data_IF_743483307284
#
_entry.id   IF_743483307284
#
_cell.length_a   1.000
_cell.length_b   1.000
_cell.length_c   1.000
_cell.angle_alpha   90.00
_cell.angle_beta   90.00
_cell.angle_gamma   90.00
#
_symmetry.space_group_name_H-M   'P 1'
#
loop_
_entity.id
_entity.type
_entity.pdbx_description
1 polymer ?
#
# COMPACT_ATOMS: atom_id res chain seq x y z
N UNK A 1 -22.48 -10.38 10.51
CA UNK A 1 -22.05 -10.07 9.48
C UNK A 1 -23.28 -9.68 8.31
N UNK A 2 -23.15 -8.17 8.35
CA UNK A 2 -24.02 -8.13 6.79
C UNK A 2 -24.03 -8.32 5.76
N UNK A 3 -22.73 -8.89 5.43
CA UNK A 3 -22.21 -8.69 3.98
C UNK A 3 -21.68 -10.34 3.66
N UNK A 4 -21.24 -10.66 2.66
CA UNK A 4 -20.58 -12.08 2.58
C UNK A 4 -20.75 -13.43 3.24
N UNK A 5 -19.55 -13.61 3.17
CA UNK A 5 -19.73 -15.54 3.53
C UNK A 5 -18.59 -15.11 4.97
N UNK A 6 -18.35 -13.84 5.26
CA UNK A 6 -17.30 -13.86 5.89
C UNK A 6 -15.69 -14.08 6.08
N UNK A 7 -15.00 -14.87 4.91
CA UNK A 7 -14.21 -15.49 4.06
C UNK A 7 -13.35 -13.93 3.33
N UNK A 8 -12.23 -13.49 4.02
CA UNK A 8 -11.54 -12.29 3.79
C UNK A 8 -9.79 -12.91 2.78
N UNK A 9 -9.61 -12.84 1.49
CA UNK A 9 -8.14 -12.99 0.82
C UNK A 9 -7.80 -11.55 1.40
N UNK A 10 -6.39 -11.44 1.71
CA UNK A 10 -5.47 -11.01 2.20
C UNK A 10 -4.10 -11.19 1.34
N UNK A 11 -3.62 -9.81 1.00
CA UNK A 11 -2.53 -10.14 -0.03
C UNK A 11 -1.30 -8.76 0.67
N UNK A 12 -1.12 -9.29 1.66
CA UNK A 12 -0.08 -7.93 2.01
C UNK A 12 1.02 -7.23 1.65
N UNK A 13 1.68 -8.27 0.44
CA UNK A 13 2.63 -7.59 -0.76
C UNK A 13 2.00 -6.55 -1.56
N UNK A 14 0.71 -6.32 -2.00
CA UNK A 14 0.49 -5.33 -3.00
C UNK A 14 -0.67 -5.13 -2.77
N UNK A 15 -1.23 -4.86 -1.63
CA UNK A 15 -1.83 -3.74 -1.05
C UNK A 15 -2.02 -2.86 0.50
N UNK A 16 -1.71 -1.93 0.46
CA UNK A 16 -1.45 -1.25 1.76
C UNK A 16 -2.37 -1.26 2.61
N UNK A 17 -3.37 -1.88 2.84
CA UNK A 17 -4.23 -2.01 3.66
C UNK A 17 -3.91 -3.30 4.02
N UNK A 18 -3.79 -3.95 3.53
CA UNK A 18 -3.49 -5.27 3.71
C UNK A 18 -2.35 -5.95 4.23
N UNK A 19 -1.06 -4.82 4.05
CA UNK A 19 0.11 -4.34 4.43
C UNK A 19 -0.24 -4.34 6.16
N UNK A 20 -1.14 -3.45 6.51
CA UNK A 20 -1.34 -3.26 8.05
C UNK A 20 -1.88 -4.48 8.69
N UNK A 21 -2.95 -5.19 7.56
CA UNK A 21 -3.57 -6.22 8.88
C UNK A 21 -2.46 -7.23 8.92
N UNK A 22 -1.60 -7.19 7.46
CA UNK A 22 -0.44 -8.20 8.09
C UNK A 22 0.32 -8.21 8.59
N UNK A 23 0.54 -7.28 9.19
CA UNK A 23 1.13 -6.74 9.90
C UNK A 23 0.69 -6.94 11.50
N UNK A 24 -0.47 -6.73 11.76
CA UNK A 24 -1.40 -6.90 13.01
C UNK A 24 -1.44 -8.18 13.42
N UNK A 25 -1.32 -9.54 12.98
CA UNK A 25 -2.00 -10.54 12.28
C UNK A 25 -0.54 -11.87 12.01
N UNK A 26 0.79 -10.87 11.72
CA UNK A 26 1.66 -11.54 11.38
C UNK A 26 1.72 -12.47 10.48
N UNK A 27 0.72 -12.15 9.18
CA UNK A 27 0.35 -13.16 8.22
C UNK A 27 1.76 -13.10 7.44
N UNK A 28 1.58 -14.04 6.63
CA UNK A 28 3.03 -14.18 5.76
C UNK A 28 2.80 -13.01 4.20
N UNK A 29 4.21 -12.74 3.75
CA UNK A 29 4.21 -11.56 3.15
C UNK A 29 4.44 -12.40 1.87
N UNK A 30 3.18 -12.81 0.85
CA UNK A 30 3.90 -13.29 -0.61
C UNK A 30 4.04 -12.18 -1.80
N UNK A 31 5.47 -11.76 -2.32
CA UNK A 31 5.45 -10.91 -3.58
C UNK A 31 5.23 -11.68 -4.35
N UNK A 32 4.48 -11.39 -5.25
CA UNK A 32 4.25 -12.08 -6.92
C UNK A 32 4.40 -11.23 -8.23
N UNK A 33 5.48 -10.52 -7.63
CA UNK A 33 6.02 -9.33 -8.91
C UNK A 33 7.33 -9.46 -8.97
N UNK A 34 7.45 -9.13 -9.79
CA UNK A 34 9.06 -8.70 -10.24
C UNK A 34 9.50 -7.37 -10.01
N UNK A 35 10.76 -6.45 -10.29
CA UNK A 35 10.67 -5.20 -10.41
C UNK A 35 10.94 -4.57 -11.79
N UNK A 36 10.51 -5.35 -12.88
CA UNK A 36 9.61 -5.01 -13.88
C UNK A 36 7.87 -4.71 -14.33
N UNK A 37 7.54 -5.27 -12.64
CA UNK A 37 6.15 -5.76 -12.67
C UNK A 37 5.31 -6.34 -13.55
N UNK A 38 6.44 -7.45 -13.84
CA UNK A 38 5.90 -9.22 -14.41
C UNK A 38 6.32 -9.48 -13.17
N UNK A 39 4.89 -10.65 -13.46
CA UNK A 39 4.70 -11.99 -12.76
C UNK A 39 5.81 -12.99 -12.06
N UNK A 40 6.15 -13.07 -10.99
CA UNK A 40 7.67 -14.06 -10.58
C UNK A 40 7.70 -15.38 -10.38
N UNK A 41 8.43 -16.45 -9.65
CA UNK A 41 8.74 -17.83 -9.89
C UNK A 41 7.26 -18.35 -8.36
N UNK A 42 6.99 -16.99 -7.43
CA UNK A 42 5.88 -17.36 -6.83
C UNK A 42 4.32 -18.22 -7.05
N UNK A 43 4.09 -17.57 -8.66
CA UNK A 43 2.84 -17.45 -8.95
C UNK A 43 2.81 -19.31 -9.95
N UNK A 44 1.79 -19.90 -10.31
CA UNK A 44 2.56 -21.44 -11.49
C UNK A 44 2.80 -21.14 -12.56
N UNK A 45 3.70 -21.88 -12.74
CA UNK A 45 4.67 -21.65 -14.31
C UNK A 45 3.90 -20.84 -14.81
N UNK A 46 2.68 -21.42 -15.58
CA UNK A 46 1.92 -20.61 -16.74
C UNK A 46 1.90 -19.16 -16.39
N UNK A 47 1.88 -18.83 -15.81
CA UNK A 47 1.91 -17.41 -15.50
C UNK A 47 2.74 -16.10 -15.11
N UNK A 48 3.91 -16.98 -15.06
CA UNK A 48 5.12 -16.32 -14.77
C UNK A 48 5.75 -15.51 -16.34
N UNK A 49 6.59 -14.21 -15.83
CA UNK A 49 6.99 -13.60 -16.86
C UNK A 49 5.21 -12.57 -17.50
N UNK A 50 4.56 -12.75 -17.14
CA UNK A 50 3.55 -12.07 -17.41
C UNK A 50 3.14 -10.85 -16.93
N UNK A 51 2.91 -9.76 -17.75
CA UNK A 51 1.91 -8.94 -17.23
C UNK A 51 0.73 -9.17 -16.34
N UNK A 52 0.47 -8.39 -15.01
CA UNK A 52 -1.04 -8.38 -14.48
C UNK A 52 -1.97 -8.27 -15.50
N UNK A 53 -2.21 -7.64 -16.55
CA UNK A 53 -3.09 -7.71 -17.17
C UNK A 53 -3.46 -9.15 -18.17
N UNK A 54 -2.27 -9.47 -18.43
CA UNK A 54 -2.39 -10.64 -19.41
C UNK A 54 -3.06 -11.74 -18.40
N UNK A 55 -2.17 -12.35 -17.23
CA UNK A 55 -2.65 -12.54 -16.41
C UNK A 55 -3.45 -12.94 -15.72
N UNK A 56 -4.46 -11.70 -15.37
CA UNK A 56 -5.84 -12.23 -15.40
C UNK A 56 -6.64 -12.24 -16.69
N UNK A 57 -6.74 -12.19 -17.48
CA UNK A 57 -7.44 -12.79 -18.48
C UNK A 57 -7.15 -14.32 -18.49
N UNK A 58 -6.17 -14.93 -18.11
CA UNK A 58 -5.85 -16.16 -18.17
C UNK A 58 -6.60 -17.09 -16.55
N UNK A 59 -6.62 -16.19 -15.98
CA UNK A 59 -6.77 -16.78 -14.51
C UNK A 59 -8.80 -16.39 -14.82
N UNK A 60 -8.83 -15.88 -15.22
CA UNK A 60 -10.56 -15.71 -15.84
C UNK A 60 -11.02 -17.30 -16.62
N UNK A 61 -10.24 -17.16 -17.64
CA UNK A 61 -10.06 -18.56 -18.31
C UNK A 61 -9.83 -19.79 -17.46
N UNK A 62 -9.20 -19.82 -16.74
CA UNK A 62 -8.92 -20.91 -16.22
C UNK A 62 -10.32 -21.46 -15.02
N UNK A 63 -10.58 -19.88 -14.22
CA UNK A 63 -11.85 -20.39 -13.33
C UNK A 63 -12.84 -20.84 -14.23
N UNK A 64 -13.11 -20.32 -15.35
CA UNK A 64 -14.31 -20.69 -15.95
C UNK A 64 -14.34 -21.83 -16.30
N UNK A 65 -12.91 -22.59 -16.89
CA UNK A 65 -13.16 -24.18 -17.39
C UNK A 65 -13.08 -24.80 -16.19
N UNK A 66 -12.37 -24.62 -14.70
CA UNK A 66 -12.73 -24.63 -13.71
C UNK A 66 -14.15 -24.91 -12.68
N UNK A 67 -15.37 -24.63 -13.68
CA UNK A 67 -16.29 -23.78 -12.98
C UNK A 67 -16.57 -23.40 -11.85
N UNK A 68 -15.30 -22.53 -11.74
CA UNK A 68 -15.70 -21.68 -10.13
C UNK A 68 -15.89 -20.30 -10.30
N UNK A 69 -15.66 -19.87 -11.92
CA UNK A 69 -15.69 -18.62 -12.61
C UNK A 69 -17.81 -18.16 -12.56
N UNK A 70 -18.08 -16.84 -11.50
CA UNK A 70 -19.61 -16.85 -11.68
C UNK A 70 -19.91 -15.40 -12.63
N UNK A 71 -19.65 -14.35 -12.14
CA UNK A 71 -19.88 -13.22 -13.32
C UNK A 71 -18.11 -12.33 -13.25
N UNK A 72 -18.60 -11.44 -13.88
CA UNK A 72 -17.66 -10.05 -13.75
C UNK A 72 -18.55 -8.78 -14.23
N UNK A 73 -18.36 -8.20 -13.05
CA UNK A 73 -18.71 -6.80 -12.90
C UNK A 73 -18.25 -5.31 -13.38
N UNK A 74 -18.96 -4.60 -13.75
CA UNK A 74 -18.10 -3.40 -14.03
C UNK A 74 -18.38 -2.53 -12.93
N UNK A 75 -17.18 -2.00 -12.09
CA UNK A 75 -17.01 -1.05 -11.16
C UNK A 75 -16.04 0.07 -11.64
N UNK A 76 -16.83 1.25 -11.12
CA UNK A 76 -16.06 2.43 -11.47
C UNK A 76 -15.29 2.34 -9.96
N UNK A 77 -13.63 2.79 -9.95
CA UNK A 77 -13.06 2.91 -9.08
C UNK A 77 -11.66 4.26 -9.43
N UNK A 78 -11.23 4.53 -8.15
CA UNK A 78 -9.87 5.16 -8.70
C UNK A 78 -8.70 4.59 -8.61
N UNK A 79 -7.71 4.31 -10.10
CA UNK A 79 -6.95 3.70 -10.09
C UNK A 79 -5.31 4.08 -9.88
N UNK A 80 -4.70 4.66 -8.76
CA UNK A 80 -3.35 5.02 -8.99
C UNK A 80 -2.55 4.79 -10.73
N UNK A 81 -1.79 5.85 -11.17
CA UNK A 81 -1.66 6.16 -12.65
C UNK A 81 0.14 7.13 -12.31
N UNK A 82 1.07 6.46 -12.90
CA UNK A 82 2.26 7.10 -13.13
C UNK A 82 1.83 8.62 -13.71
N UNK A 83 2.34 10.04 -13.06
CA UNK A 83 1.94 11.05 -14.00
C UNK A 83 3.02 11.19 -14.87
N UNK A 84 3.73 10.68 -15.53
CA UNK A 84 4.29 10.95 -16.34
C UNK A 84 4.30 9.95 -18.03
N UNK A 85 4.10 8.82 -17.04
CA UNK A 85 3.54 7.70 -18.53
C UNK A 85 2.21 6.90 -18.56
N UNK A 86 1.40 7.44 -17.45
CA UNK A 86 0.22 7.10 -17.18
C UNK A 86 0.09 5.54 -16.91
N UNK A 87 0.94 4.72 -17.13
CA UNK A 87 1.19 3.14 -16.72
C UNK A 87 0.30 3.34 -15.18
N UNK A 88 -0.34 2.34 -15.11
CA UNK A 88 -1.08 1.65 -13.71
C UNK A 88 -0.10 1.38 -12.78
N UNK A 89 0.35 2.08 -11.50
CA UNK A 89 1.34 1.73 -10.59
C UNK A 89 0.32 0.51 -10.07
N UNK A 90 1.18 -1.01 -10.15
CA UNK A 90 1.33 -2.10 -9.30
C UNK A 90 1.82 -1.66 -7.89
N UNK A 91 1.09 -1.61 -6.76
CA UNK A 91 1.74 -2.10 -5.38
C UNK A 91 3.11 -2.80 -5.20
N UNK A 92 4.12 -2.61 -4.56
CA UNK A 92 5.32 -3.73 -4.53
C UNK A 92 6.40 -3.08 -3.62
N UNK A 93 6.81 -4.02 -3.00
CA UNK A 93 7.24 -4.04 -1.87
C UNK A 93 8.51 -4.14 -1.95
N UNK A 94 9.52 -2.74 -1.39
CA UNK A 94 10.99 -2.27 -1.97
C UNK A 94 11.41 -2.04 -0.33
N UNK A 95 12.65 -2.59 -0.10
CA UNK A 95 13.70 -1.78 1.22
C UNK A 95 13.96 -0.43 0.50
N UNK A 96 13.49 0.28 1.76
CA UNK A 96 13.33 1.74 1.75
C UNK A 96 14.14 2.33 3.21
N UNK A 97 15.03 3.23 2.64
CA UNK A 97 15.74 4.34 3.71
C UNK A 97 14.55 5.04 4.50
N UNK A 98 14.05 4.92 5.46
CA UNK A 98 12.66 5.82 6.79
C UNK A 98 13.92 6.09 7.40
N UNK A 99 13.45 7.72 8.20
CA UNK A 99 13.76 8.17 9.48
C UNK A 99 12.79 8.06 10.37
N UNK A 100 12.37 7.50 11.67
CA UNK A 100 11.35 7.75 12.26
C UNK A 100 11.57 8.57 12.72
N UNK A 101 10.48 9.44 12.39
CA UNK A 101 9.87 10.90 12.95
C UNK A 101 9.21 11.01 14.18
N UNK A 102 8.10 9.77 15.31
CA UNK A 102 7.83 10.08 15.95
C UNK A 102 8.78 10.44 17.16
N UNK A 103 9.79 10.08 17.37
CA UNK A 103 10.62 10.74 18.49
C UNK A 103 11.04 12.04 18.45
N UNK A 104 11.21 12.10 17.31
CA UNK A 104 12.11 13.66 17.12
C UNK A 104 10.36 14.88 17.16
N UNK A 105 9.34 14.31 16.81
CA UNK A 105 8.04 14.71 16.81
C UNK A 105 7.71 15.33 18.52
N UNK A 106 7.88 13.63 19.39
CA UNK A 106 7.19 13.87 20.81
C UNK A 106 8.40 15.03 21.68
N UNK A 107 9.51 15.02 20.78
CA UNK A 107 9.91 16.36 21.54
C UNK A 107 10.08 17.50 21.38
N UNK A 108 9.57 17.86 19.83
CA UNK A 108 8.57 18.76 19.82
C UNK A 108 7.63 19.56 20.18
N UNK A 109 6.62 18.60 20.60
CA UNK A 109 5.32 18.67 21.00
C UNK A 109 5.51 18.96 22.87
N UNK A 110 6.74 18.64 22.93
CA UNK A 110 7.07 18.04 24.86
C UNK A 110 7.38 19.85 24.88
N UNK A 111 8.56 20.60 24.22
CA UNK A 111 8.42 22.15 24.08
C UNK A 111 7.72 23.15 23.55
N UNK A 112 6.74 22.69 23.36
CA UNK A 112 5.55 23.73 22.51
C UNK A 112 4.60 23.44 23.68
N UNK A 113 4.72 22.20 24.53
CA UNK A 113 3.60 22.23 24.94
C UNK A 113 3.72 23.00 26.99
N UNK A 114 5.50 22.80 26.90
CA UNK A 114 6.20 23.64 28.16
C UNK A 114 6.03 24.79 27.67
N UNK A 115 5.74 25.80 26.72
CA UNK A 115 6.09 27.17 26.11
C UNK A 115 7.00 27.91 26.09
N UNK A 116 7.94 26.75 25.47
CA UNK A 116 9.01 27.22 24.99
C UNK A 116 9.11 27.82 23.31
N UNK A 117 7.93 27.00 22.82
CA UNK A 117 7.81 27.28 21.67
C UNK A 117 6.50 28.37 21.20
N UNK A 118 6.42 29.12 20.33
CA UNK A 118 5.26 30.19 20.87
C UNK A 118 5.06 30.56 18.95
N UNK A 119 3.42 30.35 18.97
CA UNK A 119 3.21 30.41 17.58
C UNK A 119 2.59 31.75 17.42
N UNK A 120 3.27 32.99 16.23
CA UNK A 120 2.25 34.29 16.12
C UNK A 120 1.68 33.74 14.63
N UNK A 121 0.36 34.23 13.96
CA UNK A 121 -0.65 34.29 15.30
C UNK A 121 -0.92 32.76 15.96
N UNK A 122 -1.36 32.59 17.28
CA UNK A 122 -1.87 31.20 17.60
C UNK A 122 -2.19 30.20 17.17
N UNK A 123 -3.42 30.82 16.44
CA UNK A 123 -3.99 29.79 15.19
C UNK A 123 -3.19 28.54 14.84
N UNK A 124 -2.02 28.82 14.65
CA UNK A 124 -0.98 27.73 14.23
C UNK A 124 -0.98 26.58 15.10
N UNK A 125 -0.90 26.63 16.26
CA UNK A 125 -0.57 25.53 17.25
C UNK A 125 -1.26 24.42 16.86
N UNK A 126 -2.89 24.68 16.62
CA UNK A 126 -3.71 23.30 16.22
C UNK A 126 -3.23 22.47 14.94
N UNK A 127 -2.43 23.59 14.43
CA UNK A 127 -2.23 22.77 13.00
C UNK A 127 -0.86 22.04 12.98
N UNK A 128 0.17 22.75 14.12
CA UNK A 128 1.51 22.20 14.38
C UNK A 128 1.06 20.71 15.40
N UNK A 129 -0.01 20.61 16.38
CA UNK A 129 -0.68 19.53 16.90
C UNK A 129 -1.37 18.52 16.05
N UNK A 130 -1.39 18.71 15.68
CA UNK A 130 -2.18 17.92 14.10
C UNK A 130 -1.06 17.15 13.65
N UNK A 131 -0.34 17.95 12.42
CA UNK A 131 0.52 17.21 12.37
C UNK A 131 1.41 16.58 12.96
N UNK A 132 2.14 17.00 14.09
CA UNK A 132 3.31 16.19 14.44
C UNK A 132 2.62 15.47 15.72
N UNK A 133 1.40 15.04 16.27
CA UNK A 133 0.52 14.00 16.82
C UNK A 133 0.45 13.27 15.85
N UNK A 134 0.44 13.29 14.51
CA UNK A 134 -0.46 12.34 13.08
C UNK A 134 1.09 12.11 11.81
N UNK A 135 1.86 12.12 12.50
CA UNK A 135 3.43 11.86 11.89
C UNK A 135 3.63 10.41 11.52
N UNK A 136 3.91 10.30 10.26
CA UNK A 136 4.31 9.21 10.14
C UNK A 136 5.95 8.80 9.89
N UNK A 137 6.69 7.67 9.70
CA UNK A 137 8.03 7.73 9.46
C UNK A 137 8.04 8.45 7.93
N UNK A 138 9.12 8.62 7.79
CA UNK A 138 9.66 9.55 6.53
C UNK A 138 10.22 8.68 5.79
N UNK A 139 9.97 8.64 4.26
CA UNK A 139 10.68 7.82 3.58
C UNK A 139 11.49 8.41 3.21
N UNK A 140 13.05 8.72 3.13
CA UNK A 140 14.32 9.40 2.64
C UNK A 140 14.79 8.56 1.09
N UNK A 141 14.17 7.43 0.86
CA UNK A 141 14.58 6.93 -0.90
C UNK A 141 14.26 7.46 -1.33
N UNK A 142 14.96 7.36 -2.78
CA UNK A 142 14.67 8.48 -3.96
C UNK A 142 15.26 7.26 -5.18
N UNK A 143 14.24 6.67 -5.95
CA UNK A 143 14.82 5.92 -6.83
C UNK A 143 15.29 7.48 -8.17
N UNK A 144 16.22 7.40 -8.49
CA UNK A 144 16.37 8.75 -9.96
C UNK A 144 17.64 7.80 -10.70
N UNK A 145 16.55 7.92 -11.84
CA UNK A 145 16.62 7.40 -12.70
C UNK A 145 16.82 8.11 -14.32
#
# INVERSE_FOLDING_TARGET
>A
MEFGTGMVKITPAHDPNDWEVGKRHNLEVINLLNPDGTLNENVPQKYRGMTCAKARALVIEDLTEAGLFKCEEKMNHSVGKCYRCKTVVEPYLSAQWFVKMKPMADKALAAWKAGEIKFFPQKWENTYEHWLTGIRDWCVSRQIW
#
